data_IF_266242158155
#
_entry.id   IF_266242158155
#
_cell.length_a   1.000
_cell.length_b   1.000
_cell.length_c   1.000
_cell.angle_alpha   90.00
_cell.angle_beta   90.00
_cell.angle_gamma   90.00
#
_symmetry.space_group_name_H-M   'P 1'
#
loop_
_entity.id
_entity.type
_entity.pdbx_description
1 polymer ?
#
# COMPACT_ATOMS: atom_id res chain seq x y z
N UNK A 1 -38.09 -3.72 -53.85
CA UNK A 1 -37.43 -2.68 -53.42
C UNK A 1 -37.20 -2.08 -51.87
N UNK A 2 -38.49 -2.72 -51.19
CA UNK A 2 -38.94 -2.48 -49.51
C UNK A 2 -37.82 -3.16 -48.65
N UNK A 3 -37.30 -4.50 -49.62
CA UNK A 3 -36.93 -5.76 -48.45
C UNK A 3 -35.38 -5.33 -48.56
N UNK A 4 -34.63 -4.76 -49.65
CA UNK A 4 -33.30 -4.08 -49.33
C UNK A 4 -33.14 -3.19 -48.00
N UNK A 5 -33.98 -2.40 -48.43
CA UNK A 5 -33.78 -1.47 -47.15
C UNK A 5 -33.63 -1.69 -45.91
N UNK A 6 -34.53 -2.90 -45.36
CA UNK A 6 -34.38 -3.39 -44.06
C UNK A 6 -33.22 -4.47 -43.53
N UNK A 7 -32.41 -4.89 -44.89
CA UNK A 7 -30.87 -5.83 -44.86
C UNK A 7 -30.06 -4.87 -44.79
N UNK A 8 -30.08 -3.45 -45.40
CA UNK A 8 -28.63 -2.21 -45.49
C UNK A 8 -28.86 -1.91 -43.86
N UNK A 9 -30.02 -1.87 -43.09
CA UNK A 9 -30.38 -1.09 -42.10
C UNK A 9 -29.89 -2.10 -41.06
N UNK A 10 -29.80 -3.11 -40.86
CA UNK A 10 -29.15 -4.42 -39.86
C UNK A 10 -27.92 -4.42 -40.15
N UNK A 11 -27.33 -4.58 -41.49
CA UNK A 11 -25.93 -4.17 -41.74
C UNK A 11 -24.87 -2.87 -41.03
N UNK A 12 -25.95 -2.10 -41.42
CA UNK A 12 -25.33 -0.64 -40.70
C UNK A 12 -25.29 -0.51 -39.11
N UNK A 13 -26.56 -1.24 -38.49
CA UNK A 13 -26.40 -1.15 -37.04
C UNK A 13 -25.51 -2.95 -36.86
N UNK A 14 -25.24 -3.17 -36.97
CA UNK A 14 -24.45 -4.10 -36.59
C UNK A 14 -22.57 -3.99 -36.63
N UNK A 15 -22.55 -2.89 -37.84
CA UNK A 15 -21.14 -2.78 -38.18
C UNK A 15 -21.00 -1.44 -36.75
N UNK A 16 -22.09 -0.56 -36.53
CA UNK A 16 -21.69 0.50 -35.65
C UNK A 16 -21.60 -0.20 -34.00
N UNK A 17 -22.64 -1.37 -33.76
CA UNK A 17 -22.26 -1.85 -32.62
C UNK A 17 -20.93 -2.28 -32.05
N UNK A 18 -20.30 -2.97 -33.50
CA UNK A 18 -18.99 -3.75 -33.10
C UNK A 18 -18.06 -2.63 -33.23
N UNK A 19 -17.98 -1.37 -33.86
CA UNK A 19 -16.95 -0.33 -33.56
C UNK A 19 -17.32 0.70 -32.15
N UNK A 20 -18.62 0.37 -31.37
CA UNK A 20 -18.65 0.85 -30.03
C UNK A 20 -17.89 0.12 -28.95
N UNK A 21 -17.86 -1.03 -29.32
CA UNK A 21 -17.28 -2.23 -28.02
C UNK A 21 -16.05 -1.90 -28.32
N UNK A 22 -15.16 -1.78 -29.22
CA UNK A 22 -13.74 -1.78 -29.08
C UNK A 22 -13.43 -0.37 -27.94
N UNK A 23 -14.18 0.62 -27.87
CA UNK A 23 -13.33 1.72 -26.95
C UNK A 23 -14.04 1.42 -25.37
N UNK A 24 -14.86 0.47 -24.85
CA UNK A 24 -15.36 0.57 -23.88
C UNK A 24 -14.30 -0.27 -22.94
N UNK A 25 -13.44 -1.13 -22.84
CA UNK A 25 -12.78 -1.52 -21.86
C UNK A 25 -10.91 -0.46 -21.76
N UNK A 26 -11.09 0.99 -21.67
CA UNK A 26 -9.95 1.69 -21.09
C UNK A 26 -10.32 1.14 -20.06
N UNK A 27 -9.70 0.15 -19.22
CA UNK A 27 -9.77 0.29 -17.61
C UNK A 27 -9.17 1.19 -17.63
N UNK A 28 -9.45 2.50 -16.99
CA UNK A 28 -8.73 3.15 -16.29
C UNK A 28 -7.44 2.92 -15.91
N UNK A 29 -6.16 2.87 -16.17
CA UNK A 29 -4.98 3.06 -15.81
C UNK A 29 -4.71 3.83 -15.18
N UNK A 30 -4.88 3.40 -14.02
CA UNK A 30 -4.56 5.13 -13.30
C UNK A 30 -3.02 4.97 -13.73
N UNK A 31 -2.02 6.00 -13.30
CA UNK A 31 -0.71 6.21 -13.98
C UNK A 31 -0.02 4.64 -13.42
N UNK A 32 0.04 4.33 -14.71
CA UNK A 32 1.21 3.29 -14.48
C UNK A 32 2.40 3.83 -14.87
N UNK A 33 2.55 4.42 -13.96
CA UNK A 33 4.22 4.25 -13.37
C UNK A 33 4.72 3.08 -13.89
N UNK A 34 5.45 3.41 -14.89
CA UNK A 34 6.31 2.02 -15.27
C UNK A 34 7.26 1.54 -14.27
N UNK A 35 6.18 1.05 -13.59
CA UNK A 35 7.05 0.06 -12.40
C UNK A 35 7.86 -0.88 -13.18
N UNK A 36 7.62 -0.94 -14.04
CA UNK A 36 8.77 -2.38 -14.49
C UNK A 36 10.44 -2.17 -14.60
N UNK A 37 10.62 -1.10 -14.73
CA UNK A 37 11.78 -0.51 -14.93
C UNK A 37 12.51 -0.16 -13.48
N UNK A 38 12.04 0.21 -11.98
CA UNK A 38 12.45 0.61 -10.95
C UNK A 38 12.50 -0.49 -10.39
N UNK A 39 13.69 -0.86 -9.57
CA UNK A 39 13.39 -2.09 -8.54
C UNK A 39 12.49 -1.81 -7.13
N UNK A 40 12.10 -3.01 -6.93
CA UNK A 40 11.31 -2.96 -5.95
C UNK A 40 12.01 -3.51 -5.12
N UNK A 41 11.69 -3.07 -3.63
CA UNK A 41 12.27 -3.26 -2.39
C UNK A 41 11.19 -4.14 -1.44
N UNK A 42 11.55 -4.59 -0.44
CA UNK A 42 10.26 -5.26 0.56
C UNK A 42 11.20 -5.15 2.27
N UNK A 43 10.83 -4.80 2.99
CA UNK A 43 11.25 -5.42 4.15
C UNK A 43 10.33 -5.65 5.32
N UNK A 44 10.50 -6.64 5.95
CA UNK A 44 9.92 -7.06 7.48
C UNK A 44 10.52 -7.85 8.44
N UNK A 45 9.88 -7.44 9.34
CA UNK A 45 10.26 -7.97 10.45
C UNK A 45 9.53 -7.80 11.63
N UNK A 46 9.37 -8.27 13.32
CA UNK A 46 8.85 -8.24 14.33
C UNK A 46 9.45 -7.30 15.50
N UNK A 47 8.82 -6.32 16.04
CA UNK A 47 9.39 -5.76 16.94
C UNK A 47 8.28 -6.34 18.45
N UNK A 48 8.92 -6.03 19.61
CA UNK A 48 8.25 -7.05 20.92
C UNK A 48 8.35 -5.81 21.94
N UNK A 49 8.79 -4.79 21.51
CA UNK A 49 9.08 -3.78 22.26
C UNK A 49 8.82 -2.25 21.59
N UNK A 50 8.78 -1.19 22.27
CA UNK A 50 8.48 0.14 21.92
C UNK A 50 10.51 0.44 21.46
N UNK A 51 10.52 1.02 19.89
CA UNK A 51 11.90 0.61 19.26
C UNK A 51 11.57 1.83 18.08
N UNK A 52 12.70 2.09 17.84
CA UNK A 52 13.39 2.97 16.24
C UNK A 52 14.41 2.12 15.43
N UNK A 53 13.86 1.87 14.25
CA UNK A 53 13.88 0.95 13.04
C UNK A 53 14.24 1.56 11.96
N UNK A 54 15.29 1.68 11.56
CA UNK A 54 15.65 2.19 9.89
C UNK A 54 15.33 0.83 9.34
N UNK A 55 14.61 1.27 8.40
CA UNK A 55 13.66 0.44 7.13
C UNK A 55 14.09 0.21 6.11
N UNK A 56 14.58 1.20 5.35
CA UNK A 56 15.34 1.35 4.47
C UNK A 56 16.25 2.60 3.92
N UNK A 57 17.48 2.82 3.34
CA UNK A 57 17.80 4.27 3.42
C UNK A 57 17.85 4.71 1.96
N UNK A 58 17.53 5.76 0.91
CA UNK A 58 17.02 5.83 -0.02
C UNK A 58 18.43 6.15 -0.54
N UNK A 59 19.22 6.30 -1.69
CA UNK A 59 20.90 6.88 -2.12
C UNK A 59 20.55 7.91 -2.35
N UNK A 60 21.94 8.68 -2.35
CA UNK A 60 21.95 9.72 -2.99
C UNK A 60 21.48 10.58 -4.30
N UNK A 61 20.86 9.23 -5.18
CA UNK A 61 20.07 9.73 -6.68
C UNK A 61 18.79 9.17 -6.75
N UNK A 62 18.25 8.72 -5.69
CA UNK A 62 17.22 7.94 -5.30
C UNK A 62 15.93 8.61 -5.00
N UNK A 63 15.07 8.42 -5.22
CA UNK A 63 13.50 8.59 -4.15
C UNK A 63 13.48 7.57 -3.51
N UNK A 64 13.04 6.66 -2.56
CA UNK A 64 12.14 5.66 -1.83
C UNK A 64 10.52 6.23 -1.87
N UNK A 65 9.87 5.53 -2.80
CA UNK A 65 8.28 5.27 -2.19
C UNK A 65 7.72 4.27 -1.70
N UNK A 66 7.05 4.50 -0.83
CA UNK A 66 6.46 3.35 -0.22
C UNK A 66 5.13 3.36 -0.89
N UNK A 67 5.01 2.58 -1.04
CA UNK A 67 3.50 1.71 -1.49
C UNK A 67 2.89 0.86 -1.03
N UNK A 68 3.27 0.07 0.12
CA UNK A 68 2.67 -0.94 1.12
C UNK A 68 2.66 -0.69 2.21
N UNK A 69 1.95 -0.99 3.18
CA UNK A 69 2.53 -0.77 4.76
C UNK A 69 1.19 -1.93 5.34
N UNK A 70 1.93 -2.75 5.79
CA UNK A 70 1.22 -4.21 7.03
C UNK A 70 1.53 -4.11 8.45
N UNK A 71 0.71 -3.57 9.28
CA UNK A 71 0.95 -3.67 10.52
C UNK A 71 0.29 -4.68 11.09
N UNK A 72 0.59 -5.80 12.04
CA UNK A 72 -0.12 -6.66 12.42
C UNK A 72 0.61 -6.84 14.00
N UNK A 73 -0.53 -6.60 14.92
CA UNK A 73 -0.28 -6.68 16.37
C UNK A 73 -0.94 -8.17 17.21
N UNK A 74 -0.22 -9.02 17.66
CA UNK A 74 -0.43 -10.13 18.05
C UNK A 74 -0.08 -9.99 19.64
N UNK A 75 -0.48 -11.08 20.38
CA UNK A 75 -0.13 -11.36 21.67
C UNK A 75 -0.59 -10.76 23.12
N UNK A 76 -1.44 -10.27 23.10
CA UNK A 76 -1.60 -9.63 24.16
C UNK A 76 -2.21 -10.46 25.45
N UNK A 77 -1.94 -10.15 26.61
CA UNK A 77 -1.88 -11.08 28.06
C UNK A 77 -3.19 -10.08 28.36
N UNK A 78 -4.50 -10.35 27.94
CA UNK A 78 -5.96 -10.06 28.93
C UNK A 78 -5.71 -8.39 29.22
N UNK A 79 -5.90 -7.74 28.29
CA UNK A 79 -6.10 -6.07 28.56
C UNK A 79 -5.93 -5.28 27.00
N UNK A 80 -6.55 -4.56 26.76
CA UNK A 80 -6.71 -3.41 25.84
C UNK A 80 -5.25 -3.11 25.64
N UNK A 81 -4.94 -3.43 24.26
CA UNK A 81 -3.48 -3.13 23.99
C UNK A 81 -3.38 -2.01 22.72
N UNK A 82 -3.13 -0.62 22.88
CA UNK A 82 -2.84 0.30 21.95
C UNK A 82 -0.80 -0.06 21.65
N UNK A 83 -1.03 -0.44 19.83
CA UNK A 83 0.31 0.24 19.66
C UNK A 83 0.19 1.30 18.61
N UNK A 84 1.28 2.44 18.49
CA UNK A 84 0.89 3.33 17.78
C UNK A 84 2.68 3.11 17.06
N UNK A 85 2.50 3.17 15.64
CA UNK A 85 3.61 3.32 14.70
C UNK A 85 3.60 3.96 14.23
N UNK A 86 4.68 5.20 14.01
CA UNK A 86 5.15 6.23 13.37
C UNK A 86 6.21 5.42 11.67
N UNK A 87 6.05 6.26 10.81
CA UNK A 87 6.97 6.17 9.82
C UNK A 87 7.28 7.63 9.19
N UNK A 88 8.46 7.84 9.17
CA UNK A 88 9.42 9.27 9.74
C UNK A 88 10.43 9.53 8.55
N UNK A 89 11.41 9.98 8.07
CA UNK A 89 12.80 10.30 7.56
C UNK A 89 13.42 10.27 8.57
N UNK A 90 14.74 10.25 8.36
CA UNK A 90 15.87 10.17 9.08
C UNK A 90 15.84 11.56 9.84
N UNK A 91 15.89 12.95 9.26
CA UNK A 91 15.46 14.04 9.83
C UNK A 91 14.16 14.20 10.66
N UNK A 92 13.35 13.22 10.89
CA UNK A 92 11.57 13.28 11.87
C UNK A 92 10.81 13.59 11.03
N UNK A 93 10.90 13.97 9.56
CA UNK A 93 9.53 14.10 9.03
C UNK A 93 8.35 13.18 9.09
N UNK A 94 7.19 13.30 9.51
CA UNK A 94 6.15 12.58 9.79
C UNK A 94 5.65 12.13 8.44
N UNK A 95 5.89 10.92 7.71
CA UNK A 95 5.25 10.47 6.45
C UNK A 95 4.28 9.81 6.49
N UNK A 96 3.61 9.09 8.05
CA UNK A 96 2.40 8.64 8.27
C UNK A 96 2.42 8.06 9.46
N UNK A 97 0.89 8.19 10.22
CA UNK A 97 0.69 7.24 11.74
C UNK A 97 -0.22 6.45 11.90
N UNK A 98 -0.05 5.52 12.51
CA UNK A 98 -0.78 3.84 12.81
C UNK A 98 -0.72 3.92 13.68
N UNK A 99 -2.12 3.65 14.03
CA UNK A 99 -2.58 3.54 15.52
C UNK A 99 -3.41 1.78 15.54
N UNK A 100 -3.18 0.90 16.11
CA UNK A 100 -3.50 0.07 16.36
C UNK A 100 -4.03 -0.93 17.85
N UNK A 101 -5.53 -0.80 17.87
CA UNK A 101 -5.89 -1.71 19.39
C UNK A 101 -6.21 -2.55 18.96
N UNK A 102 -5.29 -3.55 19.54
CA UNK A 102 -6.60 -4.97 20.25
C UNK A 102 -7.23 -5.01 21.00
N UNK A 103 -8.46 -5.36 20.87
CA UNK A 103 -9.11 -5.19 22.12
C UNK A 103 -9.13 -7.14 22.70
N UNK A 104 -9.03 -7.30 23.63
CA UNK A 104 -9.50 -8.34 24.30
C UNK A 104 -10.30 -9.26 24.48
N UNK A 105 -10.87 -10.02 24.01
CA UNK A 105 -12.17 -11.23 23.89
C UNK A 105 -11.62 -12.14 25.55
N UNK A 106 -12.54 -12.04 26.21
CA UNK A 106 -12.21 -13.04 27.54
C UNK A 106 -11.78 -14.31 27.36
N UNK A 107 -12.48 -14.74 26.35
CA UNK A 107 -12.27 -16.35 26.18
C UNK A 107 -11.12 -16.66 25.16
N UNK A 108 -10.17 -16.14 24.86
CA UNK A 108 -9.13 -16.58 23.73
C UNK A 108 -8.03 -15.73 23.55
N UNK A 109 -6.60 -16.56 24.42
CA UNK A 109 -5.62 -16.47 24.62
C UNK A 109 -4.81 -15.16 23.61
N UNK A 110 -5.85 -15.16 22.29
CA UNK A 110 -4.54 -14.60 21.46
C UNK A 110 -5.41 -13.88 20.51
N UNK A 111 -5.31 -12.39 20.72
CA UNK A 111 -6.28 -11.68 19.45
C UNK A 111 -5.14 -10.61 18.67
N UNK A 112 -5.47 -10.97 17.28
CA UNK A 112 -4.30 -10.17 16.71
C UNK A 112 -5.49 -9.27 16.19
N UNK A 113 -5.15 -8.25 16.03
CA UNK A 113 -5.39 -6.55 14.75
C UNK A 113 -4.98 -6.38 13.81
N UNK A 114 -5.15 -6.35 12.47
CA UNK A 114 -3.94 -5.53 11.26
C UNK A 114 -4.53 -4.58 10.77
N UNK A 115 -3.20 -3.57 10.66
CA UNK A 115 -3.70 -2.47 9.41
C UNK A 115 -3.28 -2.59 8.71
N UNK A 116 -3.82 -2.29 6.91
CA UNK A 116 -2.95 -3.03 5.91
C UNK A 116 -3.25 -1.45 5.09
N UNK A 117 -2.31 -1.30 4.21
CA UNK A 117 -2.38 0.69 4.08
C UNK A 117 -2.08 0.21 2.50
N UNK A 118 -2.93 0.42 0.91
CA UNK A 118 -2.03 0.82 -0.40
C UNK A 118 -1.92 1.92 -0.55
N UNK A 119 -0.98 2.92 -0.79
CA UNK A 119 -0.78 4.14 -1.16
C UNK A 119 -0.55 4.35 -2.71
N UNK A 120 -1.98 4.87 -3.18
CA UNK A 120 -1.25 4.69 -4.69
C UNK A 120 -1.02 5.83 -5.61
N UNK A 121 -0.44 6.57 -4.53
CA UNK A 121 0.75 7.69 -4.75
C UNK A 121 1.75 7.90 -4.19
N UNK A 122 1.93 6.68 -3.45
CA UNK A 122 2.98 6.43 -2.23
C UNK A 122 3.39 7.35 -1.42
N UNK A 123 3.92 6.92 -0.38
CA UNK A 123 5.31 7.69 0.62
C UNK A 123 6.49 7.89 0.20
N UNK A 124 6.74 8.93 0.17
CA UNK A 124 7.87 9.64 -0.29
C UNK A 124 8.89 10.00 0.63
N UNK A 125 10.29 8.86 0.49
CA UNK A 125 11.30 9.56 1.15
C UNK A 125 12.52 10.08 0.11
N UNK A 126 12.85 11.28 0.51
CA UNK A 126 13.98 11.84 -0.25
C UNK A 126 15.08 11.65 -0.05
N UNK A 127 15.83 11.69 -1.42
CA UNK A 127 17.05 11.36 -1.64
C UNK A 127 17.86 11.38 -0.56
N UNK A 128 18.83 10.33 -0.06
CA UNK A 128 19.56 10.28 0.97
C UNK A 128 18.84 10.23 2.00
N UNK A 129 18.05 10.11 2.61
CA UNK A 129 17.57 10.22 3.55
C UNK A 129 16.85 8.53 4.05
N UNK A 130 16.83 8.35 5.19
CA UNK A 130 16.41 7.03 5.55
C UNK A 130 14.88 7.04 5.96
N UNK A 131 14.52 5.86 5.84
CA UNK A 131 13.01 5.57 6.29
C UNK A 131 13.30 4.98 7.51
N UNK A 132 12.35 5.70 8.56
CA UNK A 132 12.41 4.74 10.11
C UNK A 132 11.36 4.53 10.49
N UNK A 133 11.00 3.39 11.56
CA UNK A 133 10.06 3.26 12.30
C UNK A 133 10.47 3.29 13.15
N UNK A 134 9.24 4.01 13.94
CA UNK A 134 9.06 4.19 16.02
C UNK A 134 7.73 3.72 15.83
N UNK A 135 8.20 2.95 16.75
CA UNK A 135 6.78 2.08 17.54
C UNK A 135 6.81 2.20 19.22
N UNK A 136 6.05 2.50 19.74
CA UNK A 136 5.21 2.83 20.84
C UNK A 136 4.59 1.50 20.70
N UNK A 137 4.00 0.60 21.84
CA UNK A 137 3.66 -0.51 22.27
C UNK A 137 3.31 -0.24 23.50
N UNK A 138 2.00 -0.74 23.53
CA UNK A 138 2.06 -0.89 25.16
C UNK A 138 1.77 -2.15 25.66
N UNK A 139 1.55 -3.15 24.41
CA UNK A 139 1.77 -4.71 24.69
C UNK A 139 2.22 -5.72 23.61
N UNK A 140 2.00 -6.73 23.72
CA UNK A 140 1.88 -8.08 22.80
C UNK A 140 3.42 -7.55 21.52
N UNK A 141 3.38 -8.00 20.23
CA UNK A 141 4.25 -7.87 19.38
C UNK A 141 3.90 -7.04 18.01
N UNK A 142 4.73 -6.87 17.84
CA UNK A 142 3.78 -6.14 16.17
C UNK A 142 5.00 -6.72 15.14
N UNK A 143 4.30 -7.28 14.25
CA UNK A 143 4.66 -8.03 12.96
C UNK A 143 4.68 -6.78 11.86
N UNK A 144 5.15 -6.26 11.04
CA UNK A 144 5.53 -5.22 10.21
C UNK A 144 5.95 -5.69 8.92
N UNK A 145 5.29 -5.16 8.07
CA UNK A 145 6.10 -5.75 6.46
C UNK A 145 5.45 -4.07 5.45
N UNK A 146 6.60 -3.88 4.91
CA UNK A 146 6.61 -2.59 3.75
C UNK A 146 7.28 -2.86 2.70
N UNK A 147 6.69 -2.15 1.53
CA UNK A 147 7.03 -2.64 0.30
C UNK A 147 7.14 -1.12 -0.39
N UNK A 148 7.75 -1.29 -1.66
CA UNK A 148 8.33 0.34 -2.24
C UNK A 148 8.66 0.17 -3.72
N UNK A 149 9.32 1.13 -4.16
CA UNK A 149 9.96 1.18 -5.47
C UNK A 149 10.90 2.57 -4.90
N UNK A 150 12.40 2.26 -5.62
CA UNK A 150 13.31 3.08 -6.17
C UNK A 150 13.00 3.83 -7.46
N UNK A 151 12.33 5.18 -7.01
CA UNK A 151 12.60 5.99 -8.32
C UNK A 151 14.21 7.13 -8.60
N UNK A 152 14.40 6.76 -9.77
CA UNK A 152 15.40 7.73 -10.18
C UNK A 152 15.20 9.06 -10.27
N UNK A 153 15.78 10.37 -9.57
CA UNK A 153 15.54 11.53 -9.76
C UNK A 153 16.08 12.19 -11.54
#
# INVERSE_FOLDING_TARGET
MKHYLGIMGIILCSTLMIWTTKNSFAIPQGPMSNLGSNPHWSIGGEANTSQTITLATASSSNVLLITDVVLTQYGTNGNPCRTTVKLQTGSGNILGAYRIVSMDDYSYSYTSNSVSHAYASGLSVPAGESLVMVSTMGCGNLAYSFSGVHIHE
#
